data_IF_339968615770
#
_entry.id   IF_339968615770
#
_cell.length_a   1.000
_cell.length_b   1.000
_cell.length_c   1.000
_cell.angle_alpha   90.00
_cell.angle_beta   90.00
_cell.angle_gamma   90.00
#
_symmetry.space_group_name_H-M   'P 1'
#
loop_
_entity.id
_entity.type
_entity.pdbx_description
1 polymer ?
#
# COMPACT_ATOMS: atom_id res chain seq x y z
N UNK A 1 -15.87 -43.02 -2.14
CA UNK A 1 -14.89 -41.84 -2.41
C UNK A 1 -15.47 -41.34 -3.17
N UNK A 2 -16.12 -40.06 -2.73
CA UNK A 2 -16.75 -38.75 -3.73
C UNK A 2 -16.38 -38.07 -3.88
N UNK A 3 -16.26 -37.64 -4.77
CA UNK A 3 -15.32 -36.78 -5.65
C UNK A 3 -15.54 -35.28 -5.56
N UNK A 4 -15.20 -34.15 -5.47
CA UNK A 4 -15.83 -32.85 -4.68
C UNK A 4 -16.09 -32.44 -6.12
N UNK A 5 -17.25 -31.90 -6.54
CA UNK A 5 -17.54 -31.11 -7.69
C UNK A 5 -17.55 -29.88 -7.43
N UNK A 6 -16.67 -29.32 -8.27
CA UNK A 6 -16.46 -27.90 -8.33
C UNK A 6 -17.31 -27.43 -9.48
N UNK A 7 -18.18 -26.91 -8.88
CA UNK A 7 -19.32 -26.17 -9.62
C UNK A 7 -18.95 -24.57 -9.69
N UNK A 8 -19.17 -24.12 -10.72
CA UNK A 8 -18.33 -22.46 -11.42
C UNK A 8 -20.05 -22.06 -10.91
N UNK A 9 -19.75 -20.92 -10.05
CA UNK A 9 -21.20 -20.27 -9.91
C UNK A 9 -20.69 -18.73 -10.27
N UNK A 10 -22.10 -18.31 -10.56
CA UNK A 10 -22.32 -16.86 -11.26
C UNK A 10 -22.05 -16.07 -9.70
N UNK A 11 -21.94 -14.45 -9.84
CA UNK A 11 -21.51 -13.49 -9.02
C UNK A 11 -22.82 -13.38 -8.04
N UNK A 12 -24.10 -13.24 -8.35
CA UNK A 12 -25.09 -13.35 -7.98
C UNK A 12 -25.88 -14.24 -6.99
N UNK A 13 -25.22 -15.25 -7.45
CA UNK A 13 -25.08 -16.67 -6.87
C UNK A 13 -24.13 -16.92 -5.83
N UNK A 14 -22.76 -16.69 -5.44
CA UNK A 14 -22.09 -16.70 -4.15
C UNK A 14 -22.50 -15.48 -3.50
N UNK A 15 -23.35 -14.34 -3.82
CA UNK A 15 -23.52 -13.39 -2.80
C UNK A 15 -25.06 -13.62 -1.96
N UNK A 16 -25.56 -14.66 -3.15
CA UNK A 16 -26.90 -15.52 -2.05
C UNK A 16 -26.54 -16.19 -1.23
N UNK A 17 -25.55 -17.14 -2.05
CA UNK A 17 -24.74 -18.33 -1.10
C UNK A 17 -23.96 -17.34 0.47
N UNK A 18 -23.37 -16.52 0.75
CA UNK A 18 -23.29 -15.11 1.46
C UNK A 18 -24.48 -15.45 2.58
N UNK A 19 -24.93 -14.29 1.73
CA UNK A 19 -26.41 -13.67 2.74
C UNK A 19 -27.43 -14.80 3.20
N UNK A 20 -27.53 -16.05 2.68
CA UNK A 20 -28.31 -17.15 3.37
C UNK A 20 -27.72 -18.00 4.77
N UNK A 21 -26.63 -18.00 4.56
CA UNK A 21 -25.61 -18.85 5.30
C UNK A 21 -24.73 -17.74 6.42
N UNK A 22 -25.39 -17.14 6.93
CA UNK A 22 -24.40 -16.24 7.97
C UNK A 22 -23.06 -16.88 9.33
N UNK A 23 -23.44 -18.36 9.56
CA UNK A 23 -22.34 -18.65 10.19
C UNK A 23 -20.94 -19.46 9.64
N UNK A 24 -20.31 -18.28 9.09
CA UNK A 24 -18.74 -18.22 8.64
C UNK A 24 -18.33 -20.09 8.22
N UNK A 25 -18.47 -20.24 7.52
CA UNK A 25 -17.94 -21.74 6.53
C UNK A 25 -16.68 -20.74 6.29
N UNK A 26 -15.62 -21.42 7.08
CA UNK A 26 -14.35 -21.32 6.30
C UNK A 26 -13.65 -22.06 4.89
N UNK A 27 -13.77 -20.93 3.84
CA UNK A 27 -13.32 -21.94 2.63
C UNK A 27 -12.32 -21.81 2.49
N UNK A 28 -11.45 -22.70 2.43
CA UNK A 28 -9.99 -22.11 1.83
C UNK A 28 -9.88 -22.27 0.69
N UNK A 29 -9.16 -20.95 0.30
CA UNK A 29 -8.90 -20.58 -1.03
C UNK A 29 -7.51 -20.98 -1.49
N UNK A 30 -7.44 -22.34 -1.99
CA UNK A 30 -6.39 -23.09 -2.32
C UNK A 30 -5.19 -22.00 -2.64
N UNK A 31 -4.00 -21.46 -1.96
CA UNK A 31 -2.99 -21.47 -2.72
C UNK A 31 -2.18 -22.54 -3.77
N UNK A 32 -2.80 -22.24 -4.93
CA UNK A 32 -2.33 -22.41 -5.86
C UNK A 32 -3.19 -22.20 -7.44
N UNK A 33 -2.91 -21.40 -7.81
CA UNK A 33 -3.88 -21.19 -9.41
C UNK A 33 -3.60 -19.90 -9.84
N UNK A 34 -2.64 -19.47 -10.63
CA UNK A 34 -3.45 -19.05 -11.82
C UNK A 34 -4.42 -17.77 -12.32
N UNK A 35 -4.59 -16.54 -12.76
CA UNK A 35 -4.80 -15.80 -13.42
C UNK A 35 -6.33 -15.37 -12.92
N UNK A 36 -6.61 -15.53 -12.06
CA UNK A 36 -8.57 -16.03 -11.70
C UNK A 36 -8.74 -15.18 -9.92
N UNK A 37 -7.56 -14.35 -9.37
CA UNK A 37 -7.78 -13.36 -8.16
C UNK A 37 -8.43 -12.47 -8.81
N UNK A 38 -9.22 -12.10 -9.74
CA UNK A 38 -9.73 -10.84 -10.28
C UNK A 38 -10.37 -9.92 -9.97
N UNK A 39 -11.49 -10.36 -8.64
CA UNK A 39 -12.68 -9.49 -7.84
C UNK A 39 -12.42 -8.77 -7.05
N UNK A 40 -11.10 -9.12 -5.55
CA UNK A 40 -10.57 -8.54 -5.17
C UNK A 40 -9.48 -7.58 -5.16
N UNK A 41 -8.73 -7.32 -6.36
CA UNK A 41 -7.77 -6.58 -6.72
C UNK A 41 -7.95 -5.23 -7.58
N UNK A 42 -9.22 -5.08 -8.05
CA UNK A 42 -9.66 -4.01 -8.60
C UNK A 42 -10.11 -3.01 -7.68
N UNK A 43 -11.02 -3.84 -6.79
CA UNK A 43 -11.16 -2.43 -5.41
C UNK A 43 -10.34 -2.19 -4.77
N UNK A 44 -9.59 -2.72 -4.40
CA UNK A 44 -8.28 -2.21 -3.67
C UNK A 44 -7.27 -1.14 -4.97
N UNK A 45 -7.07 -1.61 -5.81
CA UNK A 45 -6.37 -0.92 -6.82
C UNK A 45 -6.93 0.43 -7.12
N UNK A 46 -8.57 0.53 -7.10
CA UNK A 46 -8.85 1.89 -7.11
C UNK A 46 -8.90 2.35 -5.86
N UNK A 47 -9.22 2.05 -4.48
CA UNK A 47 -8.72 2.48 -3.23
C UNK A 47 -7.32 3.20 -3.67
N UNK A 48 -5.94 2.38 -3.76
CA UNK A 48 -4.96 2.61 -3.95
C UNK A 48 -4.76 3.89 -5.15
N UNK A 49 -5.61 4.25 -6.05
CA UNK A 49 -5.58 5.54 -7.33
C UNK A 49 -6.29 6.90 -6.45
N UNK A 50 -7.31 6.05 -5.78
CA UNK A 50 -7.92 7.29 -4.75
C UNK A 50 -7.26 7.85 -3.77
N UNK A 51 -6.48 7.54 -3.09
CA UNK A 51 -5.16 7.90 -1.80
C UNK A 51 -3.92 8.18 -2.63
N UNK A 52 -3.35 7.96 -3.48
CA UNK A 52 -2.50 8.55 -4.54
C UNK A 52 -3.03 9.86 -5.00
N UNK A 53 -4.60 10.36 -5.63
CA UNK A 53 -4.64 11.19 -5.75
C UNK A 53 -4.79 12.56 -4.99
N UNK A 54 -5.18 12.22 -3.50
CA UNK A 54 -5.20 13.16 -3.12
C UNK A 54 -3.89 13.30 -1.85
N UNK A 55 -2.93 13.07 -2.32
CA UNK A 55 -1.41 12.97 -2.25
C UNK A 55 -0.99 12.74 -1.07
N UNK A 56 -1.51 11.28 -0.48
CA UNK A 56 -1.16 10.44 0.21
C UNK A 56 0.61 10.22 -0.40
N UNK A 57 1.75 9.88 0.39
CA UNK A 57 2.73 9.73 0.46
C UNK A 57 2.47 7.68 0.21
N UNK A 58 3.74 7.50 -0.95
CA UNK A 58 3.65 6.19 -1.09
C UNK A 58 3.96 5.04 0.00
N UNK A 59 4.82 5.36 0.91
CA UNK A 59 4.51 4.61 1.86
C UNK A 59 3.33 4.80 3.12
N UNK A 60 2.81 5.38 3.05
CA UNK A 60 1.63 5.45 3.72
C UNK A 60 0.90 4.97 3.34
N UNK A 61 0.46 4.87 2.10
CA UNK A 61 0.01 3.67 1.07
C UNK A 61 -0.09 2.34 0.93
N UNK A 62 1.50 2.32 1.04
CA UNK A 62 1.90 0.95 1.24
C UNK A 62 1.43 0.35 2.40
N UNK A 63 1.66 0.88 3.47
CA UNK A 63 1.20 0.57 5.00
C UNK A 63 -0.38 -0.01 5.04
N UNK A 64 -1.20 1.17 4.55
CA UNK A 64 -2.36 1.22 4.76
C UNK A 64 -3.06 -0.09 4.34
N UNK A 65 -2.06 -0.61 2.85
CA UNK A 65 -2.88 -1.98 1.78
C UNK A 65 -2.31 -2.76 2.37
N UNK A 66 -1.29 -2.90 3.37
CA UNK A 66 -0.17 -4.32 3.53
C UNK A 66 0.43 -4.36 2.47
N UNK A 67 0.69 -3.55 1.38
CA UNK A 67 1.69 -3.93 0.07
C UNK A 67 3.02 -3.49 -0.07
N UNK A 68 3.50 -4.21 -0.90
CA UNK A 68 5.06 -3.40 -0.84
C UNK A 68 5.05 -1.77 -1.51
N UNK A 69 5.86 -1.08 -1.08
CA UNK A 69 5.70 0.12 -2.14
C UNK A 69 5.90 -0.16 -3.07
N UNK A 70 6.97 -0.99 -3.87
CA UNK A 70 7.22 -1.22 -5.14
C UNK A 70 5.84 -1.70 -5.77
N UNK A 71 5.22 -2.18 -5.38
CA UNK A 71 3.67 -2.97 -6.15
C UNK A 71 2.81 -1.61 -6.28
N UNK A 72 2.75 -0.82 -5.19
CA UNK A 72 1.96 0.57 -5.33
C UNK A 72 2.32 1.39 -6.19
N UNK A 73 3.46 1.29 -6.24
CA UNK A 73 4.44 2.02 -7.03
C UNK A 73 3.78 1.96 -8.55
N UNK A 74 3.42 0.58 -8.58
CA UNK A 74 3.20 -0.33 -10.04
C UNK A 74 1.93 0.23 -10.55
N UNK A 75 1.14 -0.05 -9.27
CA UNK A 75 -0.28 0.12 -9.45
C UNK A 75 -0.43 1.78 -10.24
N UNK A 76 0.05 2.31 -9.30
CA UNK A 76 0.06 4.03 -9.33
C UNK A 76 0.80 4.68 -10.88
N UNK A 77 1.58 3.91 -11.28
CA UNK A 77 2.41 4.50 -12.66
C UNK A 77 1.34 3.82 -13.59
N UNK A 78 0.91 2.80 -13.88
CA UNK A 78 -0.18 1.93 -14.64
C UNK A 78 -1.43 2.92 -14.97
N UNK A 79 -1.71 3.99 -13.65
CA UNK A 79 -2.68 3.99 -14.16
C UNK A 79 -2.36 6.06 -13.85
N UNK A 80 -1.44 5.95 -14.90
CA UNK A 80 -1.20 7.45 -14.75
C UNK A 80 -1.09 8.37 -13.80
N UNK A 81 -0.98 7.66 -12.86
CA UNK A 81 -0.96 8.80 -11.09
C UNK A 81 0.72 8.99 -10.49
N UNK A 82 1.04 10.37 -10.83
CA UNK A 82 2.07 11.12 -10.29
C UNK A 82 2.11 11.39 -9.09
N UNK A 83 2.79 10.37 -7.81
CA UNK A 83 2.95 10.56 -6.10
C UNK A 83 3.41 12.33 -6.29
N UNK A 84 3.16 13.09 -5.53
CA UNK A 84 3.73 14.65 -5.37
C UNK A 84 5.24 14.11 -4.95
N UNK A 85 6.49 14.99 -5.52
CA UNK A 85 7.78 14.59 -4.97
C UNK A 85 7.44 15.30 -3.57
N UNK A 86 8.22 15.09 -2.95
CA UNK A 86 8.05 16.06 -1.75
C UNK A 86 9.27 17.36 -1.96
N UNK A 87 9.14 17.59 -1.37
CA UNK A 87 9.78 19.34 -2.12
C UNK A 87 11.48 19.14 -1.31
N UNK A 88 12.65 19.68 -2.13
CA UNK A 88 13.73 19.34 -1.33
C UNK A 88 13.46 20.80 -0.18
N UNK A 89 13.57 21.83 -0.50
CA UNK A 89 13.09 22.31 1.00
C UNK A 89 12.38 22.49 1.98
N UNK A 90 10.98 21.45 1.85
CA UNK A 90 10.42 21.55 2.74
C UNK A 90 10.83 20.16 3.67
N UNK A 91 11.66 19.12 3.15
CA UNK A 91 12.46 18.34 3.64
C UNK A 91 13.18 19.10 4.64
N UNK A 92 13.96 19.80 3.81
CA UNK A 92 15.31 20.27 4.85
C UNK A 92 14.54 21.03 5.91
N UNK A 93 13.55 22.00 5.80
CA UNK A 93 12.76 22.35 6.95
C UNK A 93 12.79 21.67 8.04
N UNK A 94 11.61 20.30 7.51
CA UNK A 94 11.51 19.59 8.58
C UNK A 94 12.47 18.66 9.46
N UNK A 95 13.44 18.63 8.68
CA UNK A 95 14.55 17.64 9.47
C UNK A 95 15.62 19.15 10.50
N UNK A 96 14.94 20.40 9.97
CA UNK A 96 15.91 21.25 11.06
C UNK A 96 14.75 21.24 12.28
N UNK A 97 13.83 21.02 12.15
CA UNK A 97 12.54 21.49 13.02
C UNK A 97 13.09 20.11 14.18
N UNK A 98 13.13 19.30 13.56
CA UNK A 98 13.57 17.39 14.19
C UNK A 98 15.15 17.99 14.56
N UNK A 99 15.81 18.20 14.37
CA UNK A 99 17.40 18.47 15.19
C UNK A 99 16.76 19.59 16.14
N UNK A 100 16.16 20.39 15.73
CA UNK A 100 16.13 21.43 17.06
C UNK A 100 15.65 20.75 18.24
N UNK A 101 14.51 19.84 17.62
CA UNK A 101 13.91 19.13 19.04
C UNK A 101 14.85 17.95 19.75
N UNK A 102 15.55 18.01 19.36
CA UNK A 102 16.93 16.73 19.64
C UNK A 102 16.39 15.00 18.89
N UNK A 103 15.56 15.38 18.07
CA UNK A 103 15.27 14.03 18.01
C UNK A 103 16.85 12.87 17.44
N UNK A 104 16.89 11.59 17.54
CA UNK A 104 17.86 10.82 17.18
C UNK A 104 17.62 10.73 15.71
N UNK A 105 18.69 11.67 14.85
CA UNK A 105 19.27 11.00 13.57
C UNK A 105 18.52 9.76 12.85
N UNK A 106 18.75 8.67 13.66
CA UNK A 106 18.22 6.91 13.46
C UNK A 106 16.62 7.21 13.02
N UNK A 107 16.11 8.26 14.28
CA UNK A 107 14.68 8.41 13.81
C UNK A 107 14.18 9.17 12.69
N UNK A 108 14.72 10.11 12.62
CA UNK A 108 14.70 11.03 11.62
C UNK A 108 14.47 10.83 10.30
N UNK A 109 15.34 9.80 9.99
CA UNK A 109 15.64 9.04 8.66
C UNK A 109 14.56 8.01 8.29
N UNK A 110 13.89 7.52 9.79
CA UNK A 110 13.25 6.25 9.13
C UNK A 110 11.39 7.24 9.17
N UNK A 111 11.30 8.43 10.14
CA UNK A 111 10.33 9.15 9.69
C UNK A 111 10.11 9.64 8.03
N UNK A 112 11.37 10.40 8.13
CA UNK A 112 11.28 11.22 6.38
C UNK A 112 11.12 9.37 5.50
N UNK A 113 11.63 8.51 5.50
CA UNK A 113 11.53 7.05 4.48
C UNK A 113 12.81 7.58 3.80
N UNK A 114 13.87 8.17 4.95
CA UNK A 114 15.53 8.12 3.79
C UNK A 114 16.47 7.79 4.30
N UNK A 115 17.86 7.39 3.67
CA UNK A 115 18.63 6.60 4.20
C UNK A 115 19.56 7.57 5.25
N UNK A 116 19.78 6.64 5.91
CA UNK A 116 20.58 7.41 6.96
C UNK A 116 22.35 8.26 6.22
N UNK A 117 22.78 7.77 5.47
CA UNK A 117 23.71 8.82 4.90
C UNK A 117 22.92 9.36 3.53
N UNK A 118 21.84 9.78 3.22
CA UNK A 118 21.04 10.53 2.63
C UNK A 118 21.13 12.04 3.72
N UNK A 119 20.44 11.74 4.15
CA UNK A 119 20.04 12.09 5.74
C UNK A 119 21.62 13.24 6.28
N UNK A 120 22.76 12.73 6.63
CA UNK A 120 24.18 13.20 6.54
C UNK A 120 24.18 13.98 5.40
N UNK A 121 23.73 14.04 4.55
CA UNK A 121 24.33 15.05 3.35
C UNK A 121 23.46 16.16 3.29
N UNK A 122 22.02 15.63 3.77
CA UNK A 122 20.99 16.94 3.60
C UNK A 122 21.22 18.13 4.96
N UNK A 123 21.60 17.28 6.37
CA UNK A 123 22.21 18.22 7.32
C UNK A 123 23.79 19.03 7.32
N UNK A 124 24.27 18.28 6.53
CA UNK A 124 25.50 19.20 5.62
C UNK A 124 25.07 20.34 4.91
N UNK A 125 23.55 20.32 3.82
CA UNK A 125 23.36 21.24 3.16
C UNK A 125 22.38 22.59 3.89
N UNK A 126 22.35 22.15 5.68
CA UNK A 126 21.47 23.09 6.28
C UNK A 126 22.55 23.86 7.25
N UNK A 127 23.50 23.70 7.33
CA UNK A 127 24.78 24.19 8.19
C UNK A 127 26.06 23.56 7.88
#
# INVERSE_FOLDING_TARGET
MAGLIYKRYSKDTIKRMFDENPEGGRFQVSKRGSKGDVYGREDRDIEICRDGNQGMKLADIAQKHNLSGRYVRHILKNNNITLRKTDKRSMLKEIRIHLQIGTPKSQIAKEMGISRQWLYKLIEEIG
#
